data_IF_237461825678
#
_entry.id   IF_237461825678
#
_cell.length_a   1.000
_cell.length_b   1.000
_cell.length_c   1.000
_cell.angle_alpha   90.00
_cell.angle_beta   90.00
_cell.angle_gamma   90.00
#
_symmetry.space_group_name_H-M   'P 1'
#
loop_
_entity.id
_entity.type
_entity.pdbx_description
1 polymer ?
#
# COMPACT_ATOMS: atom_id res chain seq x y z
N UNK A 1 17.99 -19.36 -0.41
CA UNK A 1 16.80 -20.33 -0.51
C UNK A 1 15.77 -20.39 -0.26
N UNK A 2 15.69 -20.49 0.92
CA UNK A 2 14.23 -20.48 2.43
C UNK A 2 13.70 -19.28 2.42
N UNK A 3 15.08 -18.25 2.90
CA UNK A 3 14.60 -17.13 3.55
C UNK A 3 14.09 -16.11 2.20
N UNK A 4 14.20 -16.05 1.12
CA UNK A 4 13.49 -15.74 0.01
C UNK A 4 12.19 -15.79 -0.31
N UNK A 5 11.80 -16.90 -0.04
CA UNK A 5 10.76 -17.57 -0.32
C UNK A 5 9.99 -17.33 1.01
N UNK A 6 10.36 -17.24 1.91
CA UNK A 6 9.75 -16.55 3.28
C UNK A 6 9.44 -15.18 3.07
N UNK A 7 10.55 -14.33 2.16
CA UNK A 7 10.24 -12.83 2.08
C UNK A 7 8.74 -12.27 1.54
N UNK A 8 9.48 -13.18 0.14
CA UNK A 8 7.89 -13.41 -0.68
C UNK A 8 6.51 -13.25 0.04
N UNK A 9 6.81 -14.49 0.74
CA UNK A 9 5.39 -14.77 1.26
C UNK A 9 5.13 -13.92 1.93
N UNK A 10 5.96 -13.44 3.21
CA UNK A 10 5.53 -12.37 3.89
C UNK A 10 5.04 -10.79 3.40
N UNK A 11 5.73 -10.09 2.39
CA UNK A 11 5.00 -9.53 1.22
C UNK A 11 3.74 -9.67 0.77
N UNK A 12 3.66 -10.43 0.37
CA UNK A 12 2.03 -11.12 -0.76
C UNK A 12 0.93 -11.17 0.49
N UNK A 13 1.16 -11.93 1.87
CA UNK A 13 -0.17 -11.82 2.68
C UNK A 13 0.32 -10.87 3.68
N UNK A 14 1.11 -10.78 4.34
CA UNK A 14 1.11 -9.47 5.13
C UNK A 14 0.89 -8.42 4.92
N UNK A 15 1.79 -8.08 3.46
CA UNK A 15 1.54 -6.94 2.66
C UNK A 15 0.63 -6.83 2.35
N UNK A 16 0.19 -7.12 0.94
CA UNK A 16 -0.74 -7.13 0.39
C UNK A 16 -2.35 -7.52 0.63
N UNK A 17 -1.78 -8.51 1.31
CA UNK A 17 -3.19 -8.97 1.54
C UNK A 17 -3.85 -8.43 2.94
N UNK A 18 -3.09 -8.79 3.69
CA UNK A 18 -3.02 -8.20 5.35
C UNK A 18 -3.69 -6.52 5.90
N UNK A 19 -2.17 -5.79 5.21
CA UNK A 19 -2.66 -3.98 5.17
C UNK A 19 -4.07 -4.09 4.03
N UNK A 20 -4.35 -4.44 3.33
CA UNK A 20 -6.04 -4.36 2.49
C UNK A 20 -6.78 -4.66 3.42
N UNK A 21 -7.18 -5.88 4.02
CA UNK A 21 -7.84 -6.10 4.82
C UNK A 21 -7.80 -5.22 5.76
N UNK A 22 -6.66 -4.52 6.63
CA UNK A 22 -7.05 -3.93 7.74
C UNK A 22 -7.76 -2.81 7.69
N UNK A 23 -6.67 -2.04 6.39
CA UNK A 23 -6.59 -0.50 5.68
C UNK A 23 -7.95 -0.12 5.45
N UNK A 24 -8.28 -0.55 4.77
CA UNK A 24 -9.51 -0.62 3.67
C UNK A 24 -10.71 -1.42 3.41
N UNK A 25 -10.47 -2.78 4.04
CA UNK A 25 -11.81 -3.76 5.05
C UNK A 25 -12.23 -2.92 5.98
N UNK A 26 -11.07 -3.49 7.13
CA UNK A 26 -12.12 -2.82 8.57
C UNK A 26 -12.35 -1.64 9.02
N UNK A 27 -10.61 -0.97 8.56
CA UNK A 27 -10.52 0.19 9.40
C UNK A 27 -11.69 1.28 8.45
N UNK A 28 -11.84 1.14 6.89
CA UNK A 28 -12.74 1.48 6.24
C UNK A 28 -14.14 1.71 6.45
N UNK A 29 -14.53 0.45 6.99
CA UNK A 29 -16.25 -0.25 7.66
C UNK A 29 -16.24 0.50 8.84
N UNK A 30 -15.48 0.60 9.40
CA UNK A 30 -15.60 1.40 11.19
C UNK A 30 -15.43 3.05 10.86
N UNK A 31 -14.56 3.43 10.28
CA UNK A 31 -15.32 4.81 9.77
C UNK A 31 -16.24 5.24 9.39
N UNK A 32 -16.55 4.23 8.55
CA UNK A 32 -18.21 4.30 7.40
C UNK A 32 -19.31 4.37 8.35
N UNK A 33 -19.22 3.30 9.73
CA UNK A 33 -20.05 3.35 10.57
C UNK A 33 -20.15 4.64 11.47
N UNK A 34 -19.41 5.47 11.46
CA UNK A 34 -19.15 6.36 12.64
C UNK A 34 -19.01 7.58 11.90
N UNK A 35 -18.77 8.21 10.94
CA UNK A 35 -19.05 8.98 9.81
C UNK A 35 -20.11 9.19 8.41
N UNK A 36 -20.51 7.99 8.54
CA UNK A 36 -21.23 7.77 7.42
C UNK A 36 -20.77 7.50 6.12
N UNK A 37 -21.71 7.59 5.32
CA UNK A 37 -21.33 6.82 3.86
C UNK A 37 -21.39 7.62 2.47
N UNK A 38 -22.05 9.46 2.91
CA UNK A 38 -21.45 9.71 2.05
C UNK A 38 -20.48 9.82 0.84
N UNK A 39 -20.41 10.73 -0.44
CA UNK A 39 -19.16 10.63 -0.90
C UNK A 39 -18.21 11.64 -0.36
N UNK A 40 -18.73 12.70 0.49
CA UNK A 40 -17.55 13.92 1.52
C UNK A 40 -17.10 13.00 2.57
N UNK A 41 -17.86 12.25 3.51
CA UNK A 41 -17.51 11.22 4.38
C UNK A 41 -16.36 9.83 3.47
N UNK A 42 -16.69 9.28 2.72
CA UNK A 42 -15.68 8.21 1.66
C UNK A 42 -14.72 8.77 1.64
N UNK A 43 -14.97 10.47 0.55
CA UNK A 43 -13.12 11.15 0.48
C UNK A 43 -12.48 11.39 1.45
N UNK A 44 -13.07 11.64 3.14
CA UNK A 44 -12.47 11.69 4.30
C UNK A 44 -12.07 10.39 4.85
N UNK A 45 -12.65 9.57 4.78
CA UNK A 45 -11.67 8.12 5.05
C UNK A 45 -10.76 7.51 4.32
N UNK A 46 -10.78 8.19 3.18
CA UNK A 46 -9.86 7.30 2.13
C UNK A 46 -8.64 8.72 2.63
N UNK A 47 -8.64 9.82 3.24
CA UNK A 47 -7.53 10.79 3.56
C UNK A 47 -7.17 10.22 4.86
N UNK A 48 -7.96 9.94 5.88
CA UNK A 48 -7.12 9.30 7.01
C UNK A 48 -6.54 8.38 6.87
N UNK A 49 -7.45 7.23 6.20
CA UNK A 49 -6.78 5.26 6.47
C UNK A 49 -5.18 5.65 5.36
N UNK A 50 -5.05 6.59 4.58
CA UNK A 50 -3.86 6.83 3.67
C UNK A 50 -2.81 7.28 4.81
N UNK A 51 -3.21 8.94 5.31
CA UNK A 51 -2.48 9.68 6.24
C UNK A 51 -1.63 7.99 7.16
N UNK A 52 -3.06 7.33 8.01
CA UNK A 52 -2.57 6.10 8.88
C UNK A 52 -1.64 5.25 8.21
N UNK A 53 -1.61 4.86 6.89
CA UNK A 53 -0.92 3.66 6.50
C UNK A 53 0.14 4.54 6.01
N UNK A 54 0.42 5.45 6.09
CA UNK A 54 2.14 6.56 5.42
C UNK A 54 2.50 6.34 6.65
N UNK A 55 1.84 6.85 8.00
CA UNK A 55 2.85 6.72 9.18
C UNK A 55 3.30 5.42 9.77
N UNK A 56 2.38 4.61 9.11
CA UNK A 56 3.00 3.22 9.86
C UNK A 56 4.36 2.82 9.21
N UNK A 57 4.54 3.68 8.02
CA UNK A 57 5.77 3.05 7.29
C UNK A 57 7.09 3.73 7.64
N UNK A 58 6.75 5.09 8.62
CA UNK A 58 8.04 5.63 8.74
C UNK A 58 8.64 5.08 9.51
N UNK A 59 8.74 3.86 10.58
CA UNK A 59 10.31 3.58 11.37
C UNK A 59 11.12 2.26 10.57
N UNK A 60 10.07 1.73 9.42
CA UNK A 60 11.03 1.16 8.51
C UNK A 60 11.53 1.61 7.37
N UNK A 61 11.10 2.68 7.08
CA UNK A 61 11.42 3.11 5.40
C UNK A 61 11.21 4.24 5.36
N UNK A 62 11.19 5.20 6.68
CA UNK A 62 11.61 6.50 6.64
C UNK A 62 10.74 7.44 5.74
N UNK A 63 11.08 8.84 5.56
CA UNK A 63 10.10 9.96 4.73
C UNK A 63 9.68 9.18 3.47
N UNK A 64 10.87 9.03 2.91
CA UNK A 64 10.52 8.01 1.18
C UNK A 64 9.17 6.84 1.20
N UNK A 65 8.96 6.30 2.76
CA UNK A 65 8.55 5.00 2.68
C UNK A 65 6.88 5.79 3.05
N UNK A 66 7.39 6.76 3.48
CA UNK A 66 5.71 7.41 4.07
C UNK A 66 5.11 7.96 2.88
N UNK A 67 6.12 8.85 2.39
CA UNK A 67 5.48 9.53 0.71
C UNK A 67 4.95 8.40 0.13
N UNK A 68 5.55 7.62 -0.45
CA UNK A 68 5.29 5.95 -1.54
C UNK A 68 3.74 5.42 -0.79
N UNK A 69 3.86 5.22 0.70
CA UNK A 69 2.83 4.83 0.98
C UNK A 69 1.80 5.66 1.37
N UNK A 70 1.37 6.43 1.64
CA UNK A 70 0.77 8.04 1.29
C UNK A 70 -0.37 7.71 -0.14
N UNK A 71 0.72 8.07 -1.28
CA UNK A 71 0.17 7.63 -2.58
C UNK A 71 -0.57 6.43 -2.95
N UNK A 72 0.15 5.04 -2.77
CA UNK A 72 0.00 4.19 -2.57
C UNK A 72 -1.85 3.73 -1.79
N UNK A 73 -1.87 5.06 -0.59
CA UNK A 73 -2.60 5.02 0.40
C UNK A 73 -3.81 5.41 -0.27
N UNK A 74 -3.40 6.54 -1.09
CA UNK A 74 -4.96 7.40 -2.03
C UNK A 74 -5.11 6.45 -3.02
N UNK A 75 -4.71 6.25 -3.77
CA UNK A 75 -4.67 5.44 -5.23
C UNK A 75 -5.71 4.13 -4.89
N UNK A 76 -5.28 3.21 -3.76
CA UNK A 76 -5.62 1.96 -3.40
C UNK A 76 -7.36 2.39 -2.44
N UNK A 77 -7.73 3.22 -1.87
CA UNK A 77 -8.52 3.68 -0.96
C UNK A 77 -9.49 4.28 -1.89
N UNK A 78 -9.10 5.10 -2.71
CA UNK A 78 -10.41 6.26 -3.79
C UNK A 78 -10.60 4.48 -4.45
N UNK A 79 -9.65 3.69 -4.73
CA UNK A 79 -10.33 2.69 -5.86
C UNK A 79 -11.35 1.79 -5.48
N UNK A 80 -11.28 1.44 -3.81
CA UNK A 80 -12.19 0.81 -2.74
C UNK A 80 -13.34 1.71 -2.78
N UNK A 81 -13.22 2.72 -2.12
CA UNK A 81 -14.21 3.80 -1.97
C UNK A 81 -15.69 3.68 -3.26
N UNK A 82 -15.13 4.18 -4.25
CA UNK A 82 -15.55 4.05 -5.49
C UNK A 82 -16.14 2.42 -6.28
N UNK A 83 -15.35 1.02 -5.92
CA UNK A 83 -15.96 0.02 -6.68
C UNK A 83 -16.39 -1.11 -4.96
N UNK A 84 -15.91 -1.02 -3.97
CA UNK A 84 -16.12 -1.42 -2.80
C UNK A 84 -15.86 -2.82 -2.85
N UNK A 85 -14.60 -3.26 -3.78
CA UNK A 85 -13.68 -4.14 -4.23
C UNK A 85 -12.54 -4.16 -3.23
N UNK A 86 -12.42 -5.32 -2.36
CA UNK A 86 -10.90 -5.73 -1.98
C UNK A 86 -9.68 -6.54 -2.81
N UNK A 87 -10.40 -7.42 -3.74
CA UNK A 87 -9.21 -8.21 -3.85
C UNK A 87 -8.83 -7.87 -5.19
N UNK A 88 -8.99 -7.32 -6.16
CA UNK A 88 -8.10 -6.56 -7.06
C UNK A 88 -7.14 -5.72 -6.98
N UNK A 89 -7.44 -5.06 -5.36
CA UNK A 89 -6.28 -4.40 -4.35
C UNK A 89 -5.10 -4.72 -3.75
N UNK A 90 -5.58 -6.02 -3.44
CA UNK A 90 -4.88 -6.82 -2.58
C UNK A 90 -4.05 -7.84 -3.99
N UNK A 91 -4.41 -7.76 -4.68
CA UNK A 91 -3.39 -8.24 -6.21
C UNK A 91 -2.77 -7.20 -6.52
N UNK A 92 -2.61 -6.48 -6.54
CA UNK A 92 -1.99 -5.27 -6.92
C UNK A 92 -1.02 -4.32 -6.21
N UNK A 93 -1.86 -4.40 -4.59
CA UNK A 93 -0.41 -4.23 -3.56
C UNK A 93 0.04 -5.62 -3.18
N UNK A 94 0.17 -6.82 -3.61
CA UNK A 94 0.98 -7.82 -3.62
C UNK A 94 1.67 -7.52 -4.73
N UNK A 95 1.45 -7.38 -5.95
CA UNK A 95 2.68 -7.11 -7.12
C UNK A 95 3.06 -6.06 -6.97
N UNK A 96 2.77 -4.57 -6.32
CA UNK A 96 3.42 -3.88 -6.35
C UNK A 96 4.76 -4.15 -5.52
N UNK A 97 4.52 -4.59 -4.37
CA UNK A 97 6.12 -5.44 -3.41
C UNK A 97 6.34 -6.16 -3.76
N UNK A 98 6.07 -7.30 -4.65
CA UNK A 98 7.45 -8.64 -5.36
C UNK A 98 7.84 -7.49 -6.53
N UNK A 99 7.36 -6.30 -7.00
CA UNK A 99 8.10 -5.55 -8.37
C UNK A 99 8.83 -4.44 -7.29
N UNK A 100 8.92 -3.48 -6.00
CA UNK A 100 9.58 -3.34 -5.23
C UNK A 100 10.92 -4.11 -4.65
N UNK A 101 10.84 -5.73 -4.24
CA UNK A 101 11.50 -6.49 -3.88
C UNK A 101 12.54 -6.35 -5.71
N UNK A 102 11.67 -6.72 -6.51
CA UNK A 102 12.80 -7.58 -7.74
C UNK A 102 13.61 -6.25 -7.99
N UNK A 103 13.37 -4.78 -7.91
CA UNK A 103 14.10 -3.81 -8.35
C UNK A 103 15.41 -3.54 -7.56
N UNK A 104 15.17 -3.85 -6.01
CA UNK A 104 16.04 -3.85 -5.08
C UNK A 104 16.96 -5.09 -5.51
N UNK A 105 16.13 -6.02 -5.53
CA UNK A 105 16.99 -7.35 -5.66
C UNK A 105 17.75 -7.78 -7.02
N UNK A 106 17.46 -6.85 -7.96
CA UNK A 106 18.10 -7.01 -8.76
C UNK A 106 19.18 -5.43 -9.82
N UNK A 107 19.13 -4.77 -8.33
CA UNK A 107 20.01 -3.66 -8.89
C UNK A 107 19.37 -2.69 -9.67
N UNK A 108 18.08 -2.45 -10.41
CA UNK A 108 17.95 -1.82 -11.07
C UNK A 108 18.02 -0.37 -10.94
N UNK A 109 17.80 -0.20 -9.81
CA UNK A 109 17.57 1.72 -9.25
C UNK A 109 18.91 1.93 -10.06
N UNK A 110 19.88 1.32 -9.26
CA UNK A 110 21.72 1.70 -9.46
C UNK A 110 21.60 1.81 -11.32
N UNK A 111 21.50 0.62 -11.82
CA UNK A 111 21.59 0.54 -13.17
C UNK A 111 20.39 1.76 -13.97
N UNK A 112 19.74 2.23 -13.51
CA UNK A 112 18.62 3.77 -13.88
C UNK A 112 19.29 4.78 -13.46
N UNK A 113 19.64 4.59 -12.16
CA UNK A 113 20.48 6.03 -12.10
C UNK A 113 21.47 6.27 -13.07
N UNK A 114 22.82 5.54 -13.27
CA UNK A 114 23.68 5.51 -14.12
C UNK A 114 23.36 5.81 -15.75
N UNK A 115 22.22 5.58 -15.50
CA UNK A 115 21.77 5.96 -17.33
C UNK A 115 21.36 7.32 -17.39
N UNK A 116 20.68 7.98 -16.58
CA UNK A 116 20.04 9.41 -16.08
C UNK A 116 20.53 10.16 -15.84
N UNK A 117 21.51 9.48 -14.81
CA UNK A 117 22.83 10.55 -14.08
C UNK A 117 23.96 10.46 -14.40
N UNK A 118 24.36 10.96 -15.60
CA UNK A 118 26.05 10.83 -15.37
C UNK A 118 27.14 11.81 -14.91
#
# INVERSE_FOLDING_TARGET
MWLHCFQIFVVIIGGGFGEETFYRGFLFERLGKLIGSSTAAKAAIVLITSVVFGLAHYSDQGLAGVEQAMITGLAFGTTFALTGSLFPIMIAHAAFDVTALAIIYWDVESAVAHLIFK
#
